data_IF_623832868063
#
_entry.id   IF_623832868063
#
_cell.length_a   1.000
_cell.length_b   1.000
_cell.length_c   1.000
_cell.angle_alpha   90.00
_cell.angle_beta   90.00
_cell.angle_gamma   90.00
#
_symmetry.space_group_name_H-M   'P 1'
#
loop_
_entity.id
_entity.type
_entity.pdbx_description
1 polymer ?
#
# COMPACT_ATOMS: atom_id res chain seq x y z
N UNK A 1 21.73 -19.80 -8.95
CA UNK A 1 20.59 -19.79 -7.69
C UNK A 1 19.02 -19.51 -8.11
N UNK A 2 18.20 -20.25 -8.67
CA UNK A 2 17.41 -19.80 -9.43
C UNK A 2 16.40 -21.10 -9.34
N UNK A 3 16.26 -21.42 -8.74
CA UNK A 3 14.51 -22.79 -8.30
C UNK A 3 13.96 -22.35 -7.45
N UNK A 4 13.99 -21.23 -6.18
CA UNK A 4 12.98 -20.69 -5.41
C UNK A 4 12.22 -20.00 -6.08
N UNK A 5 12.56 -18.89 -6.78
CA UNK A 5 11.93 -17.65 -7.19
C UNK A 5 11.01 -18.01 -7.70
N UNK A 6 10.55 -19.55 -8.66
CA UNK A 6 9.61 -19.52 -9.38
C UNK A 6 8.05 -20.18 -9.03
N UNK A 7 8.20 -20.58 -7.83
CA UNK A 7 7.24 -20.63 -6.42
C UNK A 7 6.04 -19.70 -6.30
N UNK A 8 6.70 -18.44 -6.28
CA UNK A 8 5.63 -17.78 -5.23
C UNK A 8 4.14 -17.81 -5.71
N UNK A 9 3.66 -18.28 -5.06
CA UNK A 9 1.84 -18.20 -5.31
C UNK A 9 1.51 -16.84 -6.05
N UNK A 10 0.51 -16.63 -7.31
CA UNK A 10 -0.15 -15.76 -8.01
C UNK A 10 -0.73 -15.40 -7.21
N UNK A 11 -1.27 -15.56 -5.96
CA UNK A 11 -1.84 -14.08 -5.08
C UNK A 11 -1.20 -13.52 -4.38
N UNK A 12 0.42 -13.88 -4.06
CA UNK A 12 1.40 -13.18 -3.29
C UNK A 12 1.51 -12.33 -4.27
N UNK A 13 1.47 -12.58 -5.52
CA UNK A 13 2.45 -11.69 -6.85
C UNK A 13 1.61 -10.48 -6.47
N UNK A 14 0.64 -10.82 -6.96
CA UNK A 14 -1.19 -9.86 -7.61
C UNK A 14 -1.21 -8.62 -6.05
N UNK A 15 -1.17 -9.18 -4.87
CA UNK A 15 -1.70 -8.64 -3.28
C UNK A 15 0.13 -7.56 -3.49
N UNK A 16 1.00 -8.28 -3.40
CA UNK A 16 2.30 -6.98 -3.79
C UNK A 16 2.27 -6.33 -4.61
N UNK A 17 2.37 -6.73 -5.79
CA UNK A 17 2.03 -5.42 -7.24
C UNK A 17 0.84 -4.69 -6.75
N UNK A 18 -0.28 -4.65 -5.93
CA UNK A 18 -1.31 -3.90 -5.94
C UNK A 18 -0.68 -2.85 -4.47
N UNK A 19 -0.23 -3.03 -3.53
CA UNK A 19 0.73 -2.43 -2.62
C UNK A 19 1.70 -1.57 -3.04
N UNK A 20 2.32 -2.00 -4.14
CA UNK A 20 3.76 -1.28 -4.82
C UNK A 20 2.63 -0.33 -5.62
N UNK A 21 1.66 -0.48 -6.33
CA UNK A 21 1.08 0.59 -7.44
C UNK A 21 0.33 1.34 -6.32
N UNK A 22 -0.21 1.04 -5.09
CA UNK A 22 -0.63 2.19 -3.92
C UNK A 22 0.38 3.18 -3.76
N UNK A 23 1.77 2.50 -2.90
CA UNK A 23 2.92 3.32 -2.82
C UNK A 23 3.48 4.37 -3.75
N UNK A 24 3.47 3.69 -4.86
CA UNK A 24 3.78 4.91 -6.00
C UNK A 24 3.06 5.69 -6.37
N UNK A 25 1.33 5.59 -6.19
CA UNK A 25 0.59 7.02 -6.35
C UNK A 25 0.76 7.78 -5.11
N UNK A 26 0.70 7.12 -3.92
CA UNK A 26 0.92 8.17 -2.63
C UNK A 26 2.48 9.34 -2.80
N UNK A 27 3.19 8.05 -3.63
CA UNK A 27 4.52 8.99 -3.63
C UNK A 27 4.66 10.08 -4.69
N UNK A 28 3.55 9.78 -6.04
CA UNK A 28 3.67 10.76 -6.51
C UNK A 28 2.89 11.89 -6.46
N UNK A 29 1.73 11.53 -5.92
CA UNK A 29 0.65 12.48 -5.15
C UNK A 29 1.28 13.35 -4.11
N UNK A 30 2.29 13.38 -3.03
CA UNK A 30 3.40 13.92 -2.43
C UNK A 30 4.27 14.68 -3.11
N UNK A 31 4.93 14.40 -4.09
CA UNK A 31 5.88 14.72 -4.51
C UNK A 31 5.57 15.79 -5.60
N UNK A 32 4.60 15.64 -6.52
CA UNK A 32 3.75 16.50 -7.45
C UNK A 32 3.02 17.67 -6.56
N UNK A 33 2.56 17.54 -5.24
CA UNK A 33 2.45 18.28 -4.48
C UNK A 33 3.57 19.44 -4.04
N UNK A 34 4.38 18.45 -3.49
CA UNK A 34 5.55 19.42 -2.93
C UNK A 34 6.09 20.24 -3.89
N UNK A 35 6.28 19.94 -4.87
CA UNK A 35 7.02 20.66 -6.45
C UNK A 35 5.83 22.20 -6.85
N UNK A 36 4.61 21.77 -6.84
CA UNK A 36 3.40 22.65 -6.55
C UNK A 36 3.54 24.07 -5.52
N UNK A 37 3.15 22.98 -4.11
CA UNK A 37 3.37 24.06 -3.33
C UNK A 37 4.47 24.91 -3.44
N UNK A 38 6.18 24.74 -3.67
CA UNK A 38 7.21 25.09 -4.02
C UNK A 38 6.32 26.12 -4.73
N UNK A 39 6.57 25.77 -6.45
CA UNK A 39 5.76 27.05 -6.87
C UNK A 39 4.98 28.02 -7.15
N UNK A 40 3.68 27.62 -6.48
CA UNK A 40 2.54 28.96 -5.77
C UNK A 40 3.08 29.50 -4.26
N UNK A 41 4.22 29.22 -3.63
CA UNK A 41 4.89 29.99 -2.89
C UNK A 41 4.06 29.42 -1.49
N UNK A 42 3.30 28.43 -1.44
CA UNK A 42 2.27 28.28 -0.72
C UNK A 42 2.89 27.39 0.50
N UNK A 43 3.98 27.85 1.40
CA UNK A 43 4.92 26.95 2.20
C UNK A 43 3.76 25.79 3.36
N UNK A 44 2.84 26.53 3.67
CA UNK A 44 2.24 25.52 4.28
C UNK A 44 1.68 24.33 4.19
N UNK A 45 1.45 24.04 2.47
CA UNK A 45 1.89 22.16 2.14
C UNK A 45 2.50 21.84 2.37
N UNK A 46 3.77 21.97 2.27
CA UNK A 46 5.02 21.26 2.61
C UNK A 46 5.10 19.69 3.43
N UNK A 47 4.23 20.88 4.34
CA UNK A 47 4.19 19.36 5.67
C UNK A 47 3.29 18.39 5.20
N UNK A 48 2.07 18.67 4.96
CA UNK A 48 0.72 17.80 4.90
C UNK A 48 1.96 17.00 3.27
N UNK A 49 2.38 17.43 2.07
CA UNK A 49 2.98 16.83 1.22
C UNK A 49 4.06 15.63 1.99
N UNK A 50 5.01 16.43 2.38
CA UNK A 50 6.10 15.53 3.18
C UNK A 50 5.44 14.06 3.78
N UNK A 51 4.67 14.25 4.81
CA UNK A 51 3.56 13.46 5.60
C UNK A 51 3.14 12.15 4.39
N UNK A 52 2.44 12.68 3.80
CA UNK A 52 2.24 11.62 2.32
C UNK A 52 3.49 10.78 1.41
N UNK A 53 4.50 11.78 1.64
CA UNK A 53 5.49 10.78 1.00
C UNK A 53 6.32 9.83 1.81
N UNK A 54 5.95 10.02 3.19
CA UNK A 54 6.61 9.23 4.20
C UNK A 54 5.77 7.96 4.00
N UNK A 55 3.80 8.57 4.01
CA UNK A 55 3.23 6.82 4.20
C UNK A 55 3.24 6.10 3.02
N UNK A 56 3.77 7.12 1.68
CA UNK A 56 3.97 6.42 0.51
C UNK A 56 5.47 5.10 0.28
N UNK A 57 6.72 5.63 1.12
CA UNK A 57 7.99 5.14 1.28
C UNK A 57 7.43 3.76 2.45
N UNK A 58 6.88 4.22 3.50
CA UNK A 58 6.30 3.12 4.33
C UNK A 58 4.93 2.08 3.65
N UNK A 59 4.63 2.02 2.97
CA UNK A 59 3.44 1.02 2.18
C UNK A 59 4.39 0.50 1.12
N UNK A 60 5.30 1.00 0.57
CA UNK A 60 6.55 1.02 -0.79
C UNK A 60 7.24 -0.68 -0.25
N UNK A 61 7.56 0.12 1.59
CA UNK A 61 8.42 -1.04 1.80
C UNK A 61 7.73 -2.26 2.50
N UNK A 62 6.93 -2.32 3.23
CA UNK A 62 6.41 -3.10 3.72
C UNK A 62 5.80 -4.14 2.09
N UNK A 63 5.26 -3.78 1.34
CA UNK A 63 4.63 -4.02 -0.17
C UNK A 63 5.60 -5.06 -0.32
N UNK A 64 7.03 -4.39 -0.44
CA UNK A 64 8.38 -5.13 -0.70
C UNK A 64 8.51 -6.13 -0.42
N UNK A 65 8.65 -6.10 1.70
CA UNK A 65 8.68 -7.11 1.92
C UNK A 65 7.96 -8.37 1.76
N UNK A 66 6.32 -7.75 1.60
CA UNK A 66 5.58 -8.82 1.53
C UNK A 66 5.87 -9.76 -0.12
N UNK A 67 6.43 -8.92 -0.53
CA UNK A 67 6.33 -9.91 -1.82
C UNK A 67 7.76 -10.55 -1.49
N UNK A 68 9.20 -10.21 -1.11
CA UNK A 68 9.86 -11.03 -0.18
C UNK A 68 9.84 -11.97 0.55
N UNK A 69 8.41 -12.31 0.88
CA UNK A 69 8.22 -13.38 1.82
C UNK A 69 8.28 -13.27 3.25
N UNK A 70 8.65 -12.24 3.57
CA UNK A 70 8.83 -11.45 4.80
C UNK A 70 8.21 -11.83 5.94
N UNK A 71 7.73 -12.55 6.89
CA UNK A 71 7.14 -12.67 8.08
C UNK A 71 6.18 -11.74 8.16
N UNK A 72 7.09 -10.29 8.99
CA UNK A 72 6.96 -8.91 8.94
C UNK A 72 6.24 -8.36 8.48
N UNK A 73 6.42 -8.49 6.75
CA UNK A 73 6.11 -7.91 5.59
C UNK A 73 4.60 -8.08 5.23
N UNK A 74 4.27 -9.62 6.15
CA UNK A 74 2.72 -9.82 6.08
C UNK A 74 1.85 -9.11 7.38
N UNK A 75 2.49 -9.35 8.03
CA UNK A 75 1.49 -8.43 9.39
C UNK A 75 1.83 -6.70 9.02
N UNK A 76 2.88 -6.36 8.31
CA UNK A 76 2.50 -5.02 7.93
C UNK A 76 1.56 -4.38 6.88
N UNK A 77 1.41 -5.39 6.09
CA UNK A 77 0.66 -5.19 4.46
C UNK A 77 -0.69 -5.52 5.48
N UNK A 78 -1.12 -6.62 6.10
CA UNK A 78 -2.66 -6.55 6.64
C UNK A 78 -2.84 -5.41 7.80
N UNK A 79 -2.23 -4.89 8.70
CA UNK A 79 -2.67 -3.54 9.14
C UNK A 79 -2.42 -2.69 7.96
N UNK A 80 -1.70 -2.24 7.34
CA UNK A 80 -2.12 -1.53 6.32
C UNK A 80 -3.44 -1.60 5.50
N UNK A 81 -3.85 -2.98 5.43
CA UNK A 81 -5.19 -2.59 4.55
C UNK A 81 -5.84 -2.71 5.38
N UNK A 82 -6.20 -3.27 6.92
CA UNK A 82 -6.95 -3.05 7.76
C UNK A 82 -7.19 -1.47 8.04
N UNK A 83 -6.66 -0.60 8.19
CA UNK A 83 -6.16 0.44 8.24
C UNK A 83 -6.60 1.33 7.38
N UNK A 84 -6.62 1.00 5.85
CA UNK A 84 -7.21 1.62 4.77
C UNK A 84 -9.11 1.30 4.41
N UNK A 85 -9.03 0.11 5.13
CA UNK A 85 -10.49 -0.13 5.13
C UNK A 85 -11.26 0.76 6.00
N UNK A 86 -10.86 0.66 7.44
CA UNK A 86 -11.06 1.36 8.41
C UNK A 86 -11.58 3.25 7.96
N UNK A 87 -10.50 3.69 7.28
CA UNK A 87 -10.50 5.22 6.84
C UNK A 87 -11.35 5.37 6.59
N UNK A 88 -11.61 4.17 4.99
CA UNK A 88 -12.40 4.26 4.18
C UNK A 88 -13.97 4.60 4.58
N UNK A 89 -14.92 3.60 5.92
CA UNK A 89 -15.49 3.75 6.38
C UNK A 89 -15.94 5.32 7.10
N UNK A 90 -15.10 6.42 7.14
CA UNK A 90 -15.12 7.56 7.60
C UNK A 90 -15.05 8.42 6.52
N UNK A 91 -15.17 8.23 5.57
CA UNK A 91 -14.38 8.58 4.01
C UNK A 91 -15.50 8.34 2.96
N UNK A 92 -16.76 8.18 3.35
CA UNK A 92 -17.96 7.33 2.52
C UNK A 92 -18.64 8.37 1.39
N UNK A 93 -18.46 9.39 1.41
CA UNK A 93 -18.91 10.84 1.01
C UNK A 93 -17.73 11.00 -0.65
N UNK A 94 -16.43 10.30 -0.18
CA UNK A 94 -15.40 10.13 -1.14
C UNK A 94 -15.66 9.03 -2.31
N UNK A 95 -15.33 9.26 -3.35
CA UNK A 95 -15.94 8.00 -4.23
C UNK A 95 -14.66 7.18 -4.92
N UNK A 96 -13.51 8.03 -4.85
CA UNK A 96 -12.47 7.55 -4.66
C UNK A 96 -12.08 6.59 -3.07
N UNK A 97 -12.13 7.51 -2.42
CA UNK A 97 -12.13 6.69 -0.63
C UNK A 97 -13.20 5.02 -1.16
N UNK A 98 -14.25 5.21 -1.25
CA UNK A 98 -14.97 3.86 -1.83
C UNK A 98 -14.18 3.18 -2.36
N UNK A 99 -14.08 3.51 -3.56
CA UNK A 99 -12.89 2.75 -4.57
C UNK A 99 -12.34 1.91 -3.97
N UNK A 100 -10.99 2.85 -3.50
CA UNK A 100 -10.00 2.18 -2.56
C UNK A 100 -10.46 1.41 -1.15
N UNK A 101 -11.11 1.86 -0.57
CA UNK A 101 -11.61 0.84 0.05
C UNK A 101 -12.37 -0.60 0.23
N UNK A 102 -12.77 -0.50 -1.23
CA UNK A 102 -13.03 -1.88 -1.86
C UNK A 102 -11.95 -2.51 -2.34
N UNK A 103 -10.60 -2.39 -3.08
CA UNK A 103 -9.91 -2.77 -3.44
C UNK A 103 -9.20 -3.06 -1.96
N UNK A 104 -8.88 -2.27 -0.99
CA UNK A 104 -8.01 -2.91 -0.06
C UNK A 104 -8.67 -3.98 0.81
N UNK A 105 -10.27 -4.04 0.40
CA UNK A 105 -10.91 -5.07 1.21
C UNK A 105 -11.17 -6.75 0.41
N UNK A 106 -10.61 -6.23 -0.63
CA UNK A 106 -10.53 -7.36 -1.66
C UNK A 106 -9.29 -7.79 -1.35
N UNK A 107 -7.85 -7.08 -1.77
CA UNK A 107 -6.80 -7.34 -1.54
C UNK A 107 -6.60 -7.72 -0.09
N UNK A 108 -7.01 -7.84 1.53
CA UNK A 108 -7.31 -7.88 2.64
C UNK A 108 -7.61 -9.62 2.79
N UNK A 109 -8.77 -9.80 2.07
CA UNK A 109 -9.72 -10.98 1.86
C UNK A 109 -8.03 -12.06 1.23
N UNK A 110 -7.81 -11.74 -0.03
CA UNK A 110 -6.37 -12.09 -0.03
C UNK A 110 -5.41 -12.67 0.25
N UNK A 111 -5.10 -11.83 1.42
CA UNK A 111 -3.93 -12.00 2.21
C UNK A 111 -4.30 -12.85 3.56
N UNK A 112 -5.21 -12.93 3.79
CA UNK A 112 -6.24 -14.31 4.62
C UNK A 112 -6.08 -15.42 4.00
N UNK A 113 -5.64 -15.03 2.53
CA UNK A 113 -6.59 -16.58 2.54
C UNK A 113 -5.17 -17.77 2.45
N UNK A 114 -6.22 -18.93 2.97
CA UNK A 114 -5.11 -20.15 3.27
C UNK A 114 -3.57 -19.92 1.89
N UNK A 115 -3.83 -20.05 0.72
CA UNK A 115 -2.58 -20.15 -0.13
C UNK A 115 -1.71 -19.11 0.14
N UNK A 116 -2.14 -18.11 0.90
CA UNK A 116 -1.00 -16.61 1.08
C UNK A 116 -0.49 -17.37 2.52
N UNK A 117 -1.45 -17.85 3.12
CA UNK A 117 -1.18 -17.81 4.76
C UNK A 117 -0.28 -19.33 4.91
N UNK A 118 -0.46 -20.37 4.11
CA UNK A 118 0.61 -21.53 4.43
C UNK A 118 1.83 -20.87 3.78
N UNK A 119 2.31 -19.81 3.35
CA UNK A 119 3.89 -19.23 3.15
C UNK A 119 4.16 -18.80 3.97
N UNK A 120 3.41 -17.80 4.54
CA UNK A 120 3.77 -17.04 6.03
C UNK A 120 4.07 -17.68 7.29
N UNK A 121 2.95 -18.81 7.71
CA UNK A 121 2.75 -19.65 8.60
C UNK A 121 2.88 -21.21 8.07
#
# INVERSE_FOLDING_TARGET
MSKKQDNIPRPIKIIGWFGIILACTYLLWGVVGGILSILDRTYKDIDKNLIIIFYGILIMVVSLAFKSMQKWGWYGLFLLLVFFVVWTLFSYTDVYGIILGILSLLALVGVLSPPVRKHYF
#
